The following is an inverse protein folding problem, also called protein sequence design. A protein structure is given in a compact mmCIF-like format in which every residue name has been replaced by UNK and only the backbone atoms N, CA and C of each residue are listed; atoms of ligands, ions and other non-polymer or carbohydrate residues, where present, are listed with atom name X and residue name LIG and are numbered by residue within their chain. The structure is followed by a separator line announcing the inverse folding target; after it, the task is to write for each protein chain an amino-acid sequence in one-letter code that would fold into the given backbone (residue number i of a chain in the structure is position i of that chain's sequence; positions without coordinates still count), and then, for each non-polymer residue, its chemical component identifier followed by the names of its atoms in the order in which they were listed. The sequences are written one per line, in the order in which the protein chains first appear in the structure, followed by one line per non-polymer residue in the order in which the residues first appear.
data_IF_336337901789
#
_entry.id   IF_336337901789
#
_cell.length_a   1.000
_cell.length_b   1.000
_cell.length_c   1.000
_cell.angle_alpha   90.00
_cell.angle_beta   90.00
_cell.angle_gamma   90.00
#
_symmetry.space_group_name_H-M   'P 1'
#
loop_
_entity.id
_entity.type
_entity.pdbx_description
1 polymer ?
#
# COMPACT_ATOMS: atom_id res chain seq x y z
N UNK A 1 10.05 3.45 -6.69
CA UNK A 1 10.05 3.56 -5.22
C UNK A 1 8.96 4.57 -5.09
N UNK A 2 7.57 4.21 -3.37
CA UNK A 2 6.62 5.19 -3.10
C UNK A 2 7.48 6.28 -2.48
N UNK A 3 6.82 7.35 -2.74
CA UNK A 3 7.47 8.25 -2.29
C UNK A 3 6.42 9.66 -1.74
N UNK A 4 6.69 9.86 -0.72
CA UNK A 4 5.86 10.82 -0.52
C UNK A 4 6.69 12.29 -1.04
N UNK A 5 5.90 13.75 -1.79
CA UNK A 5 6.95 14.45 -2.31
C UNK A 5 5.77 15.70 -1.48
N UNK A 6 6.75 17.08 -1.12
CA UNK A 6 5.40 18.15 -1.27
C UNK A 6 4.39 18.38 -2.12
N UNK A 7 3.23 18.88 -2.08
CA UNK A 7 2.73 19.21 -3.37
C UNK A 7 3.05 20.31 -3.94
N UNK A 8 3.55 20.33 -5.18
CA UNK A 8 3.62 21.82 -6.19
C UNK A 8 2.64 21.77 -7.39
N UNK A 9 1.88 23.01 -7.41
CA UNK A 9 1.75 23.12 -8.79
C UNK A 9 2.57 22.87 -10.29
N UNK A 10 1.92 22.14 -10.69
CA UNK A 10 2.73 21.40 -12.24
C UNK A 10 2.76 22.26 -13.17
N UNK A 11 2.87 23.57 -12.86
CA UNK A 11 3.12 24.80 -13.56
C UNK A 11 4.82 25.10 -13.88
N UNK A 12 5.36 24.82 -14.60
CA UNK A 12 6.32 24.27 -15.41
C UNK A 12 7.25 24.70 -14.33
N UNK A 13 8.58 23.52 -15.03
CA UNK A 13 10.29 23.81 -13.90
C UNK A 13 9.49 23.56 -12.36
N UNK A 14 9.45 22.32 -12.13
CA UNK A 14 9.84 21.94 -10.47
C UNK A 14 11.00 21.49 -10.08
N UNK A 15 11.62 22.21 -9.39
CA UNK A 15 13.30 21.71 -8.89
C UNK A 15 13.54 20.54 -8.27
N UNK A 16 13.36 19.63 -8.96
CA UNK A 16 13.23 18.28 -8.99
C UNK A 16 14.59 17.92 -9.15
N UNK A 17 15.19 16.73 -8.48
CA UNK A 17 16.56 17.21 -8.93
C UNK A 17 16.59 15.80 -10.09
N UNK A 18 15.67 15.13 -10.65
CA UNK A 18 15.48 14.64 -11.95
C UNK A 18 14.21 15.03 -12.86
N UNK A 19 14.25 14.11 -13.98
CA UNK A 19 13.17 14.33 -14.95
C UNK A 19 11.95 13.76 -14.28
N UNK A 20 10.94 15.41 -14.39
CA UNK A 20 9.42 15.00 -14.01
C UNK A 20 8.57 13.77 -14.89
N UNK A 21 9.19 13.20 -15.81
CA UNK A 21 7.86 12.17 -15.93
C UNK A 21 8.78 10.90 -15.42
N UNK A 22 10.20 10.59 -14.76
CA UNK A 22 10.23 9.83 -13.66
C UNK A 22 9.27 9.39 -12.60
N UNK A 23 8.06 10.50 -12.11
CA UNK A 23 7.51 10.58 -11.17
C UNK A 23 5.86 10.12 -12.07
N UNK A 24 5.63 8.91 -12.14
CA UNK A 24 4.26 8.50 -12.36
C UNK A 24 3.15 8.08 -11.10
N UNK A 25 2.16 7.81 -11.28
CA UNK A 25 0.95 7.70 -10.33
C UNK A 25 0.86 9.02 -9.10
N UNK A 26 0.92 9.97 -9.85
CA UNK A 26 1.00 11.53 -8.87
C UNK A 26 -0.64 11.68 -8.56
N UNK A 27 -1.11 11.03 -6.83
CA UNK A 27 -1.76 11.57 -6.34
C UNK A 27 -1.73 12.33 -5.24
N UNK A 28 -2.89 13.32 -5.04
CA UNK A 28 -2.89 14.69 -4.37
C UNK A 28 -3.58 14.04 -2.83
N UNK A 29 -2.59 14.28 -1.68
CA UNK A 29 -3.02 13.64 -0.73
C UNK A 29 -2.70 14.75 0.80
N UNK A 30 -3.49 14.73 1.25
CA UNK A 30 -3.47 16.17 2.41
C UNK A 30 -2.56 15.45 3.91
N UNK A 31 -1.46 15.24 4.15
CA UNK A 31 -1.23 14.99 5.24
C UNK A 31 -0.61 15.97 6.16
N UNK A 32 -0.60 15.78 7.56
CA UNK A 32 0.10 16.80 8.62
C UNK A 32 -0.24 18.71 8.20
N UNK A 33 -1.43 18.50 7.86
CA UNK A 33 -1.99 19.91 7.46
C UNK A 33 -1.01 20.80 5.81
N UNK A 34 -0.55 19.51 5.72
CA UNK A 34 0.27 19.71 4.24
C UNK A 34 0.10 18.86 2.89
N UNK A 35 -0.39 19.54 1.89
CA UNK A 35 -0.78 18.68 0.69
C UNK A 35 1.01 18.17 0.10
N UNK A 36 0.61 16.25 0.08
CA UNK A 36 1.38 15.98 -0.90
C UNK A 36 1.62 15.32 -2.40
N UNK A 37 2.18 15.25 -3.12
CA UNK A 37 1.83 14.16 -4.43
C UNK A 37 2.70 13.03 -3.45
N UNK A 38 1.98 11.82 -3.31
CA UNK A 38 2.18 10.29 -3.19
C UNK A 38 2.43 9.82 -4.42
N UNK A 39 3.80 9.71 -4.94
CA UNK A 39 3.52 9.12 -6.39
C UNK A 39 4.93 8.15 -6.43
N UNK A 40 4.88 6.99 -7.51
CA UNK A 40 6.04 6.02 -8.13
C UNK A 40 7.08 6.95 -8.64
N UNK A 41 8.26 7.17 -7.83
CA UNK A 41 9.59 7.58 -8.56
C UNK A 41 10.45 6.58 -8.86
N UNK A 42 10.96 6.93 -10.09
CA UNK A 42 11.65 5.31 -10.77
C UNK A 42 13.10 6.27 -11.11
N UNK A 43 13.67 7.47 -10.80
CA UNK A 43 15.01 8.02 -10.77
C UNK A 43 15.96 7.22 -9.32
N UNK A 44 16.75 7.62 -10.05
CA UNK A 44 17.66 7.47 -9.23
C UNK A 44 18.84 8.39 -8.05
N UNK A 45 18.60 9.12 -8.33
CA UNK A 45 18.69 10.72 -7.65
C UNK A 45 17.84 10.29 -6.53
N UNK A 46 18.44 10.77 -5.63
CA UNK A 46 18.07 11.12 -4.09
C UNK A 46 17.04 12.03 -4.05
N UNK A 47 15.90 12.45 -3.23
CA UNK A 47 14.64 12.77 -3.34
C UNK A 47 15.33 13.93 -1.72
N UNK A 48 15.60 14.63 -1.69
CA UNK A 48 15.72 15.53 -0.36
C UNK A 48 14.94 15.22 0.69
N UNK A 49 13.31 15.39 -0.25
CA UNK A 49 11.96 16.04 1.14
C UNK A 49 10.92 14.13 0.78
N UNK A 50 11.45 13.18 0.75
CA UNK A 50 10.82 11.51 0.85
C UNK A 50 10.99 11.61 2.17
N UNK A 51 11.09 12.12 3.10
CA UNK A 51 10.71 12.12 4.79
C UNK A 51 9.67 11.46 4.74
N UNK A 52 8.44 12.11 4.80
CA UNK A 52 7.34 11.33 5.49
C UNK A 52 6.54 10.32 4.87
N UNK A 53 6.46 9.67 3.79
CA UNK A 53 6.08 8.59 3.83
C UNK A 53 5.97 6.96 5.04
N UNK A 54 7.09 7.54 5.32
CA UNK A 54 6.59 6.06 6.94
C UNK A 54 5.98 7.13 7.88
N UNK A 55 6.12 8.30 7.97
CA UNK A 55 5.00 9.13 8.89
C UNK A 55 3.37 8.90 8.10
N UNK A 56 3.29 9.07 7.41
CA UNK A 56 2.21 9.22 6.47
C UNK A 56 1.12 7.53 7.10
N UNK A 57 2.38 6.54 6.57
CA UNK A 57 2.01 4.99 6.83
C UNK A 57 1.72 5.14 8.05
N UNK A 58 2.58 5.22 9.28
CA UNK A 58 2.26 5.58 10.64
C UNK A 58 0.54 5.80 10.93
N UNK A 59 0.60 7.33 10.51
CA UNK A 59 -0.85 8.24 10.69
C UNK A 59 -2.07 7.38 10.10
N UNK A 60 -1.91 6.59 9.08
CA UNK A 60 -3.07 5.70 8.25
C UNK A 60 -3.70 4.95 9.54
N UNK A 61 -2.58 4.08 10.62
CA UNK A 61 -2.34 3.12 11.35
C UNK A 61 -3.40 3.71 12.89
N UNK A 62 -3.28 4.92 12.92
CA UNK A 62 -3.94 5.66 14.31
C UNK A 62 -4.75 6.65 13.82
N UNK A 63 -5.68 6.17 13.06
CA UNK A 63 -7.27 7.33 12.52
C UNK A 63 -7.62 6.48 13.65
N UNK A 64 -8.61 7.02 13.71
CA UNK A 64 -9.69 6.70 14.59
C UNK A 64 -9.89 5.02 14.37
N UNK A 65 -9.67 4.07 14.66
CA UNK A 65 -10.25 2.87 14.16
C UNK A 65 -11.43 2.73 14.83
N UNK A 66 -12.79 2.36 13.61
CA UNK A 66 -13.86 1.83 13.78
C UNK A 66 -13.63 0.77 14.55
N UNK A 67 -14.90 0.18 15.32
CA UNK A 67 -14.99 -0.81 16.50
C UNK A 67 -14.93 -2.05 15.60
N UNK A 68 -13.67 -2.48 14.90
CA UNK A 68 -14.18 -3.96 14.39
C UNK A 68 -12.48 -4.32 14.63
N UNK A 69 -12.10 -5.62 13.80
CA UNK A 69 -11.53 -6.75 14.65
C UNK A 69 -10.50 -6.69 13.09
N UNK A 70 -9.36 -5.95 14.18
CA UNK A 70 -7.99 -5.44 13.77
C UNK A 70 -7.06 -7.04 13.58
N UNK A 71 -7.67 -8.34 13.89
CA UNK A 71 -6.85 -9.52 13.44
C UNK A 71 -7.54 -10.68 13.05
N UNK A 72 -7.46 -10.94 11.20
CA UNK A 72 -7.82 -12.06 10.82
C UNK A 72 -7.62 -12.87 10.05
N UNK A 73 -8.27 -13.88 10.19
CA UNK A 73 -7.64 -15.38 9.73
C UNK A 73 -6.93 -15.12 7.99
N UNK A 74 -5.68 -15.79 8.05
CA UNK A 74 -5.24 -15.63 6.69
C UNK A 74 -6.35 -15.93 5.47
N UNK A 75 -7.20 -17.24 5.35
CA UNK A 75 -8.38 -17.07 4.19
C UNK A 75 -8.83 -16.48 4.53
N UNK A 76 -9.38 -15.30 5.31
CA UNK A 76 -10.29 -14.03 5.10
C UNK A 76 -9.42 -12.89 4.57
N UNK A 77 -8.04 -12.74 5.02
CA UNK A 77 -6.88 -11.79 4.09
C UNK A 77 -6.63 -12.11 2.71
N UNK A 78 -6.51 -13.48 2.27
CA UNK A 78 -6.87 -14.02 0.84
C UNK A 78 -7.54 -13.81 -0.22
N UNK A 79 -8.94 -13.70 0.64
CA UNK A 79 -10.11 -13.72 0.18
C UNK A 79 -10.81 -12.24 -0.49
N UNK A 80 -9.82 -10.92 0.30
CA UNK A 80 -9.67 -9.71 0.14
C UNK A 80 -9.23 -9.83 -1.24
N UNK A 81 -8.04 -11.05 -1.74
CA UNK A 81 -7.81 -10.54 -3.05
C UNK A 81 -8.35 -11.23 -3.89
N UNK A 82 -8.72 -10.50 -5.38
CA UNK A 82 -9.26 -11.30 -6.44
C UNK A 82 -8.41 -12.55 -7.42
N UNK A 83 -8.88 -13.60 -7.37
CA UNK A 83 -8.26 -14.66 -8.48
C UNK A 83 -7.07 -13.89 -9.49
N UNK A 84 -7.60 -12.86 -10.07
CA UNK A 84 -6.87 -12.26 -11.44
C UNK A 84 -5.44 -11.74 -10.45
N UNK A 85 -6.04 -10.76 -9.49
CA UNK A 85 -4.57 -10.42 -8.20
C UNK A 85 -4.02 -11.23 -8.07
N UNK A 86 -4.90 -12.77 -7.26
CA UNK A 86 -3.75 -13.65 -7.20
C UNK A 86 -2.65 -14.36 -8.17
N UNK A 87 -3.28 -14.13 -9.31
CA UNK A 87 -2.60 -14.89 -10.76
C UNK A 87 -1.57 -13.99 -10.97
N UNK A 88 -1.23 -12.91 -11.07
CA UNK A 88 -0.71 -11.85 -11.49
C UNK A 88 0.87 -11.76 -10.43
N UNK A 89 0.45 -12.11 -9.24
CA UNK A 89 1.31 -11.99 -8.08
C UNK A 89 2.43 -13.43 -8.05
N UNK A 90 1.43 -14.44 -8.38
CA UNK A 90 2.13 -15.49 -8.50
C UNK A 90 2.64 -16.28 -9.95
N UNK A 91 2.87 -15.70 -11.21
CA UNK A 91 2.66 -15.49 -12.07
C UNK A 91 4.35 -14.40 -12.67
N UNK A 92 4.43 -13.24 -11.51
CA UNK A 92 5.14 -12.16 -11.69
C UNK A 92 6.20 -12.36 -11.79
N UNK A 93 7.05 -12.00 -12.22
CA UNK A 93 8.61 -11.50 -12.32
C UNK A 93 9.42 -11.40 -10.78
N UNK A 94 8.42 -10.18 -10.18
CA UNK A 94 8.67 -9.75 -9.28
C UNK A 94 9.23 -10.83 -7.85
N UNK A 95 10.04 -11.14 -7.59
CA UNK A 95 10.58 -12.12 -6.48
C UNK A 95 10.08 -11.85 -4.87
N UNK A 96 10.03 -10.23 -5.09
CA UNK A 96 9.55 -9.46 -3.48
C UNK A 96 8.31 -9.82 -3.90
N UNK A 97 7.19 -9.00 -4.28
CA UNK A 97 5.70 -9.79 -5.09
C UNK A 97 5.58 -10.65 -4.19
N UNK A 98 6.41 -12.64 -4.95
CA UNK A 98 6.08 -13.56 -4.43
C UNK A 98 6.36 -13.98 -3.31
N UNK A 99 7.28 -13.60 -2.83
CA UNK A 99 8.02 -13.60 -0.62
C UNK A 99 7.15 -12.62 -0.13
N UNK A 100 6.55 -11.62 -0.39
CA UNK A 100 5.32 -11.20 0.75
C UNK A 100 4.20 -11.62 0.63
N UNK A 101 3.54 -12.17 -0.49
CA UNK A 101 2.67 -13.07 -0.74
C UNK A 101 2.09 -14.62 0.06
N UNK A 102 3.71 -15.01 -0.18
CA UNK A 102 3.84 -16.71 0.58
C UNK A 102 3.97 -16.20 1.96
N UNK A 103 4.30 -15.20 2.62
CA UNK A 103 4.87 -14.51 3.81
C UNK A 103 3.66 -14.36 4.36
N UNK A 104 2.19 -13.42 3.72
CA UNK A 104 1.04 -13.16 4.13
C UNK A 104 0.33 -14.70 4.23
N UNK A 105 0.64 -15.83 3.20
CA UNK A 105 -0.04 -16.80 3.68
C UNK A 105 0.85 -17.84 4.17
N UNK A 106 1.68 -17.65 4.98
CA UNK A 106 2.27 -19.05 5.69
C UNK A 106 1.54 -18.58 7.37
N UNK A 107 1.37 -17.45 7.81
CA UNK A 107 0.64 -17.13 9.13
C UNK A 107 -0.43 -18.02 8.94
N UNK A 108 -1.03 -17.80 10.20
CA UNK A 108 -2.65 -18.51 10.67
C UNK A 108 -3.18 -17.34 10.79
N UNK A 109 -3.35 -16.33 11.12
CA UNK A 109 -3.68 -14.91 11.11
C UNK A 109 -2.87 -13.50 10.31
N UNK A 110 -3.53 -12.63 10.23
CA UNK A 110 -3.24 -11.41 9.81
C UNK A 110 -3.54 -9.75 10.86
N UNK A 111 -2.57 -9.78 11.31
CA UNK A 111 -2.43 -8.66 12.17
C UNK A 111 -2.80 -6.93 11.05
N UNK A 112 -3.97 -6.58 11.49
CA UNK A 112 -3.69 -5.89 10.03
C UNK A 112 -2.85 -4.51 10.39
N UNK A 113 -2.85 -4.22 12.32
CA UNK A 113 -1.69 -3.43 12.33
C UNK A 113 -0.78 -3.14 12.75
N UNK A 114 -0.13 -4.27 12.53
CA UNK A 114 1.13 -5.08 12.44
C UNK A 114 1.82 -4.41 10.97
N UNK A 115 3.27 -3.40 11.11
CA UNK A 115 3.47 -2.84 10.09
C UNK A 115 3.98 -3.51 9.02
N UNK A 116 4.82 -4.80 9.51
CA UNK A 116 5.39 -5.42 8.12
C UNK A 116 4.51 -5.82 6.98
N UNK A 117 2.73 -6.43 7.82
CA UNK A 117 2.33 -6.92 6.92
C UNK A 117 1.91 -5.99 6.23
N UNK A 118 1.30 -4.13 6.61
CA UNK A 118 0.57 -3.32 6.05
C UNK A 118 1.78 -3.27 4.93
N UNK A 119 2.86 -2.89 5.41
CA UNK A 119 4.06 -2.63 4.01
C UNK A 119 3.66 -3.53 3.03
N UNK A 120 3.85 -5.03 3.35
CA UNK A 120 3.25 -6.00 2.43
C UNK A 120 2.33 -5.64 1.63
N UNK A 121 1.14 -5.50 2.30
CA UNK A 121 0.33 -5.28 1.51
C UNK A 121 0.42 -3.91 0.26
N UNK A 122 1.16 -3.03 0.89
CA UNK A 122 1.03 -2.14 0.42
C UNK A 122 1.62 -2.28 -0.97
N UNK A 123 3.04 -3.30 -0.63
CA UNK A 123 3.78 -3.23 -2.01
C UNK A 123 3.01 -4.34 -2.80
N UNK A 124 2.22 -4.93 -2.34
CA UNK A 124 1.33 -5.56 -3.78
C UNK A 124 0.50 -5.05 -3.99
N UNK A 125 -0.33 -4.26 -3.68
CA UNK A 125 -1.30 -3.01 -4.01
C UNK A 125 -0.69 -2.20 -5.09
N UNK A 126 0.70 -1.57 -4.55
CA UNK A 126 1.31 -1.38 -5.44
C UNK A 126 2.18 -1.92 -7.00
N UNK A 127 2.51 -3.19 -6.54
CA UNK A 127 2.71 -3.97 -7.37
C UNK A 127 1.53 -4.26 -8.69
N UNK A 128 0.09 -4.14 -8.40
CA UNK A 128 -0.74 -4.51 -8.95
C UNK A 128 -1.54 -3.36 -9.80
N UNK A 129 -1.60 -2.11 -9.06
CA UNK A 129 -2.05 -1.02 -10.03
C UNK A 129 -0.55 -0.54 -11.01
N UNK A 130 0.66 -0.98 -10.62
CA UNK A 130 1.80 -0.90 -11.75
C UNK A 130 1.69 -1.59 -13.12
N UNK A 131 0.98 -3.14 -12.64
CA UNK A 131 1.03 -3.86 -13.54
C UNK A 131 -0.20 -3.39 -14.54
N UNK A 132 -0.82 -2.25 -14.25
CA UNK A 132 -2.25 -2.06 -14.85
C UNK A 132 -3.40 -3.08 -15.34
N UNK A 133 -3.19 -4.11 -14.52
CA UNK A 133 -4.04 -5.14 -14.67
C UNK A 133 -5.22 -5.17 -13.56
N UNK A 134 -5.21 -4.02 -12.79
CA UNK A 134 -6.02 -3.29 -11.90
C UNK A 134 -6.67 -2.35 -11.95
N UNK A 135 -7.96 -1.91 -12.11
CA UNK A 135 -8.51 -0.64 -12.74
C UNK A 135 -8.48 0.06 -11.15
N UNK A 136 -8.13 -0.15 -9.96
CA UNK A 136 -8.04 0.06 -8.82
C UNK A 136 -7.58 1.64 -8.67
N UNK A 137 -7.22 2.50 -7.74
CA UNK A 137 -6.68 3.40 -7.23
C UNK A 137 -5.88 3.02 -5.82
N UNK A 138 -4.26 2.95 -5.75
CA UNK A 138 -3.98 2.71 -5.00
C UNK A 138 -4.52 2.39 -3.61
N UNK A 139 -4.85 3.57 -3.21
CA UNK A 139 -4.88 4.12 -2.14
C UNK A 139 -6.92 3.51 -1.32
N UNK A 140 -7.77 3.53 -2.39
CA UNK A 140 -8.80 2.64 -2.30
C UNK A 140 -8.77 1.34 -1.71
N UNK A 141 -7.74 0.76 -3.17
CA UNK A 141 -7.13 -1.04 -2.85
C UNK A 141 -6.50 -1.49 -1.86
N UNK A 142 -5.62 -0.27 -1.34
CA UNK A 142 -4.85 -0.65 0.06
C UNK A 142 -5.82 -0.20 1.53
N UNK A 143 -6.93 0.70 1.31
CA UNK A 143 -7.81 0.90 2.70
C UNK A 143 -8.79 -0.48 2.12
N UNK A 144 -9.08 -1.02 0.98
CA UNK A 144 -10.56 -2.07 0.75
C UNK A 144 -9.39 -3.14 1.59
N UNK A 145 -8.23 -3.64 1.18
CA UNK A 145 -7.32 -4.88 1.99
C UNK A 145 -7.37 -4.38 3.22
N UNK A 146 -7.05 -3.31 4.05
CA UNK A 146 -6.90 -3.07 5.39
C UNK A 146 -8.03 -3.09 5.90
N UNK A 147 -9.13 -2.66 5.27
CA UNK A 147 -10.01 -2.48 5.92
C UNK A 147 -10.32 -3.54 7.63
N UNK A 148 -11.27 -2.63 8.22
CA UNK A 148 -11.97 -3.88 9.47
C UNK A 148 -12.53 -4.91 9.05
N UNK A 149 -12.12 -6.41 9.74
CA UNK A 149 -12.43 -7.32 10.09
C UNK A 149 -13.83 -7.11 10.62
N UNK A 150 -15.04 -7.85 9.64
CA UNK A 150 -16.08 -8.44 10.04
C UNK A 150 -16.29 -9.77 10.91
N UNK A 151 -17.51 -9.93 12.13
CA UNK A 151 -18.11 -11.24 12.32
C UNK A 151 -17.49 -12.40 11.87
N UNK A 152 -17.33 -12.40 10.75
CA UNK A 152 -17.27 -14.12 9.48
C UNK A 152 -15.84 -14.12 9.69
N UNK A 153 -15.10 -13.24 9.36
CA UNK A 153 -13.76 -12.87 9.22
C UNK A 153 -12.66 -13.41 10.58
N UNK A 154 -13.51 -13.37 11.15
CA UNK A 154 -12.40 -13.88 12.65
C UNK A 154 -12.37 -15.24 13.24
N UNK A 155 -11.54 -14.92 14.05
CA UNK A 155 -10.69 -16.33 14.44
C UNK A 155 -12.06 -16.70 15.57
N UNK A 156 -12.59 -17.67 15.37
CA UNK A 156 -13.02 -18.55 16.54
C UNK A 156 -12.41 -19.32 17.42
N UNK A 157 -11.44 -19.48 17.44
CA UNK A 157 -10.50 -20.85 18.25
C UNK A 157 -10.41 -20.76 19.60
N UNK A 158 -11.49 -21.49 20.14
CA UNK A 158 -10.30 -21.52 21.89
C UNK A 158 -9.63 -21.91 21.75
N UNK A 159 -8.39 -22.07 22.58
CA UNK A 159 -6.80 -22.66 22.85
C UNK A 159 -6.94 -23.62 23.27
#
# INVERSE_FOLDING_TARGET
MNSLIPHFEIQGTANYPDNYQLFTQMEKVNFNNKDYWFCHYAGDKQLTEVSELNAYLTWLQIQPKQTGIRIITIGSMKRRFTTEEEVLIVDSTDTMAKVIRERLSSSRYADLDFLELTRGVSYLVNFLVNTGAVKYEFKDRLEELLQDGTSKERYTGLL
#
